data_IF_676875490833
#
_entry.id   IF_676875490833
#
_cell.length_a   1.000
_cell.length_b   1.000
_cell.length_c   1.000
_cell.angle_alpha   90.00
_cell.angle_beta   90.00
_cell.angle_gamma   90.00
#
_symmetry.space_group_name_H-M   'P 1'
#
loop_
_entity.id
_entity.type
_entity.pdbx_description
1 polymer ?
#
# COMPACT_ATOMS: atom_id res chain seq x y z
N UNK A 1 7.90 12.71 -8.38
CA UNK A 1 6.64 12.57 -8.94
C UNK A 1 6.42 11.07 -9.89
N UNK A 2 5.94 10.35 -9.12
CA UNK A 2 5.61 8.70 -10.12
C UNK A 2 5.40 8.85 -12.01
N UNK A 3 5.62 8.76 -12.33
CA UNK A 3 5.44 8.68 -13.80
C UNK A 3 4.04 8.55 -14.60
N UNK A 4 2.98 9.35 -14.46
CA UNK A 4 1.55 8.28 -15.12
C UNK A 4 1.85 7.18 -15.63
N UNK A 5 0.95 6.15 -15.48
CA UNK A 5 0.63 5.09 -16.82
C UNK A 5 0.76 5.33 -18.35
N UNK A 6 0.05 6.68 -18.75
CA UNK A 6 -0.45 6.89 -19.49
C UNK A 6 1.59 7.97 -20.01
N UNK A 7 2.52 8.43 -19.46
CA UNK A 7 3.56 8.51 -19.36
C UNK A 7 4.42 7.73 -20.02
N UNK A 8 4.47 6.50 -19.34
CA UNK A 8 5.04 5.01 -19.66
C UNK A 8 4.67 4.51 -20.78
N UNK A 9 3.49 4.77 -21.13
CA UNK A 9 2.99 3.91 -22.26
C UNK A 9 3.87 4.92 -23.84
N UNK A 10 3.52 6.21 -23.53
CA UNK A 10 4.18 6.99 -24.66
C UNK A 10 5.81 6.82 -24.92
N UNK A 11 6.62 6.55 -23.43
CA UNK A 11 7.94 6.37 -23.42
C UNK A 11 7.80 4.78 -24.92
N UNK A 12 7.45 3.87 -23.97
CA UNK A 12 7.06 2.74 -24.52
C UNK A 12 7.17 2.61 -26.14
N UNK A 13 6.14 3.36 -26.71
CA UNK A 13 5.92 4.27 -28.16
C UNK A 13 6.42 4.34 -28.83
N UNK A 14 7.66 5.24 -27.82
CA UNK A 14 8.18 6.12 -28.74
C UNK A 14 9.74 5.25 -29.16
N UNK A 15 9.86 4.38 -28.04
CA UNK A 15 11.31 3.51 -28.10
C UNK A 15 11.03 2.17 -29.12
N UNK A 16 9.42 1.93 -29.62
CA UNK A 16 9.51 0.86 -30.10
C UNK A 16 9.42 1.33 -31.36
N UNK A 17 9.22 2.82 -31.58
CA UNK A 17 9.50 2.70 -33.19
C UNK A 17 10.40 3.41 -33.19
N UNK A 18 11.50 3.92 -32.23
CA UNK A 18 12.92 4.21 -32.52
C UNK A 18 13.33 2.61 -32.94
N UNK A 19 13.15 1.80 -32.68
CA UNK A 19 13.75 0.36 -32.98
C UNK A 19 13.90 -0.06 -34.44
N UNK A 20 12.66 0.29 -34.89
CA UNK A 20 12.04 -0.16 -35.93
C UNK A 20 12.20 0.89 -37.37
N UNK A 21 12.64 1.88 -36.70
CA UNK A 21 13.56 3.26 -37.65
C UNK A 21 15.29 2.98 -37.85
N UNK A 22 15.46 2.86 -38.75
CA UNK A 22 17.01 2.81 -39.28
C UNK A 22 17.67 3.49 -38.69
N UNK A 23 17.21 5.04 -38.92
CA UNK A 23 17.90 6.09 -38.93
C UNK A 23 17.74 6.32 -36.83
N UNK A 24 17.06 5.63 -36.41
CA UNK A 24 17.25 5.88 -34.76
C UNK A 24 16.56 6.77 -34.09
N UNK A 25 15.28 7.40 -34.42
CA UNK A 25 14.55 8.27 -34.31
C UNK A 25 13.02 7.71 -34.57
N UNK A 26 11.87 8.44 -33.53
CA UNK A 26 10.40 7.80 -33.56
C UNK A 26 9.91 9.08 -34.67
N UNK A 27 9.54 9.05 -35.67
CA UNK A 27 8.92 9.97 -36.00
C UNK A 27 7.33 10.06 -36.54
N UNK A 28 6.92 11.01 -36.97
CA UNK A 28 5.71 12.00 -36.77
C UNK A 28 4.17 11.04 -36.67
N UNK A 29 4.10 9.93 -37.49
CA UNK A 29 2.81 9.07 -37.85
C UNK A 29 1.92 8.74 -36.99
N UNK A 30 2.54 8.94 -35.53
CA UNK A 30 1.41 8.31 -34.15
C UNK A 30 1.21 9.42 -33.60
N UNK A 31 2.22 10.61 -33.10
CA UNK A 31 2.08 11.26 -31.78
C UNK A 31 1.35 12.79 -32.03
N UNK A 32 0.80 12.70 -33.63
CA UNK A 32 -0.45 14.36 -33.79
C UNK A 32 -1.36 14.38 -32.56
N UNK A 33 -2.22 13.43 -32.27
CA UNK A 33 -2.75 13.70 -30.73
C UNK A 33 -2.13 14.04 -29.33
N UNK A 34 -0.88 13.89 -29.50
CA UNK A 34 -0.20 13.94 -28.36
C UNK A 34 0.80 15.15 -28.49
N UNK A 35 1.11 15.81 -29.37
CA UNK A 35 2.31 16.81 -29.52
C UNK A 35 2.41 17.89 -27.70
N UNK A 36 1.64 17.82 -27.27
CA UNK A 36 1.66 18.72 -25.94
C UNK A 36 2.25 18.21 -25.03
N UNK A 37 2.17 16.91 -25.08
CA UNK A 37 2.56 15.70 -23.85
C UNK A 37 3.68 15.18 -24.23
N UNK A 38 4.31 15.17 -25.74
CA UNK A 38 5.72 14.90 -26.01
C UNK A 38 6.66 15.96 -25.80
N UNK A 39 6.29 17.60 -25.62
CA UNK A 39 6.51 18.41 -25.57
C UNK A 39 6.85 18.60 -24.10
N UNK A 40 5.64 18.20 -23.12
CA UNK A 40 5.87 18.35 -21.85
C UNK A 40 6.87 17.19 -20.96
N UNK A 41 7.53 16.02 -22.51
CA UNK A 41 7.87 14.76 -21.50
C UNK A 41 9.35 16.00 -22.13
N UNK A 42 9.80 16.42 -23.43
CA UNK A 42 11.22 17.41 -23.32
C UNK A 42 11.21 18.05 -22.50
N UNK A 43 10.67 18.68 -21.83
CA UNK A 43 10.40 19.44 -20.83
C UNK A 43 10.83 19.24 -19.51
N UNK A 44 10.33 17.95 -19.17
CA UNK A 44 11.21 17.12 -18.40
C UNK A 44 12.17 16.09 -18.14
N UNK A 45 13.25 16.59 -19.28
CA UNK A 45 14.07 15.70 -19.79
C UNK A 45 13.98 14.07 -20.14
N UNK A 46 12.53 13.81 -20.42
CA UNK A 46 12.67 12.25 -20.51
C UNK A 46 12.61 12.13 -21.89
N UNK A 47 12.95 12.60 -22.94
CA UNK A 47 12.99 12.59 -24.78
C UNK A 47 13.70 13.65 -25.20
N UNK A 48 14.45 13.33 -26.07
CA UNK A 48 15.46 14.37 -26.67
C UNK A 48 14.24 14.86 -28.24
N UNK A 49 14.15 15.84 -28.50
CA UNK A 49 13.52 16.53 -29.84
C UNK A 49 14.54 16.49 -30.96
N UNK A 50 14.42 15.77 -32.10
CA UNK A 50 15.14 16.37 -32.99
C UNK A 50 15.29 17.95 -33.84
N UNK A 51 16.66 18.63 -33.58
CA UNK A 51 16.81 19.84 -33.83
C UNK A 51 16.59 20.13 -35.48
N UNK A 52 16.92 21.22 -35.39
CA UNK A 52 16.06 21.77 -37.35
C UNK A 52 16.81 20.59 -38.41
N UNK A 53 18.37 20.23 -38.23
CA UNK A 53 19.24 19.52 -38.98
C UNK A 53 18.97 18.59 -38.99
N UNK A 54 18.60 17.73 -38.13
CA UNK A 54 18.13 16.29 -37.89
C UNK A 54 17.16 15.87 -38.58
N UNK A 55 15.99 17.01 -38.50
CA UNK A 55 14.59 17.08 -39.01
C UNK A 55 14.62 16.91 -40.74
N UNK A 56 15.41 17.31 -41.17
CA UNK A 56 16.29 17.54 -42.56
C UNK A 56 17.00 16.62 -43.15
N UNK A 57 17.70 16.34 -42.51
CA UNK A 57 18.32 14.77 -42.72
C UNK A 57 17.36 13.95 -42.78
N UNK A 58 16.49 13.43 -41.65
CA UNK A 58 15.34 12.27 -41.36
C UNK A 58 14.34 12.64 -42.37
N UNK A 59 14.12 14.07 -42.84
CA UNK A 59 12.97 14.00 -43.99
C UNK A 59 13.44 13.74 -45.82
N UNK A 60 14.87 13.36 -45.70
CA UNK A 60 15.76 13.15 -46.46
C UNK A 60 15.43 11.58 -47.18
N UNK A 61 15.94 11.18 -45.28
CA UNK A 61 15.98 9.61 -45.49
C UNK A 61 14.01 8.97 -45.26
N UNK A 62 13.26 9.66 -45.20
CA UNK A 62 11.86 9.05 -44.76
C UNK A 62 11.34 9.53 -46.44
N UNK A 63 11.74 10.50 -47.48
CA UNK A 63 11.30 10.99 -48.52
C UNK A 63 10.13 11.85 -48.12
N UNK A 64 9.76 12.36 -47.42
CA UNK A 64 8.71 13.10 -47.31
C UNK A 64 9.16 13.84 -45.64
N UNK A 65 8.61 15.48 -45.83
CA UNK A 65 8.40 16.64 -44.21
C UNK A 65 8.31 15.55 -43.36
N UNK A 66 9.44 15.63 -42.13
CA UNK A 66 8.96 15.43 -40.81
C UNK A 66 8.72 16.09 -39.67
N UNK A 67 7.36 16.81 -39.39
CA UNK A 67 7.57 17.95 -38.73
C UNK A 67 8.22 17.77 -37.30
N UNK A 68 8.23 16.71 -36.66
CA UNK A 68 9.21 16.44 -35.40
C UNK A 68 9.54 14.90 -35.65
N UNK A 69 10.42 14.65 -34.75
CA UNK A 69 11.02 13.32 -34.35
C UNK A 69 11.58 13.48 -32.85
N UNK A 70 11.56 12.33 -32.28
CA UNK A 70 11.91 11.88 -31.15
C UNK A 70 12.55 10.67 -30.38
N UNK A 71 13.52 10.90 -29.37
CA UNK A 71 14.29 9.63 -28.86
C UNK A 71 14.10 10.04 -27.91
N UNK A 72 14.11 8.68 -26.78
CA UNK A 72 14.59 8.57 -25.53
C UNK A 72 15.61 9.52 -24.84
N UNK A 73 15.46 10.18 -24.31
CA UNK A 73 16.86 10.56 -23.09
C UNK A 73 17.46 9.82 -22.23
N UNK A 74 18.73 9.76 -21.52
CA UNK A 74 19.29 8.76 -20.77
C UNK A 74 18.15 8.87 -19.43
N UNK A 75 17.66 9.84 -18.86
CA UNK A 75 17.10 9.41 -17.89
C UNK A 75 15.47 9.18 -18.17
N UNK A 76 14.96 8.64 -19.49
CA UNK A 76 13.85 8.32 -19.80
C UNK A 76 13.61 7.03 -20.28
N UNK A 77 15.39 6.60 -20.56
CA UNK A 77 15.81 5.24 -20.97
C UNK A 77 15.91 4.66 -19.29
N UNK A 78 16.76 5.18 -18.43
CA UNK A 78 16.83 4.43 -16.76
C UNK A 78 15.13 4.55 -16.25
N UNK A 79 14.23 5.67 -16.98
CA UNK A 79 12.52 5.41 -16.04
C UNK A 79 12.09 3.91 -16.85
N UNK A 80 12.24 3.58 -18.36
CA UNK A 80 11.64 2.88 -19.25
C UNK A 80 12.18 1.35 -18.50
N UNK A 81 14.00 1.29 -17.95
CA UNK A 81 14.30 0.28 -17.54
C UNK A 81 14.02 -0.12 -15.94
N UNK A 82 14.11 0.91 -15.33
CA UNK A 82 13.30 1.05 -14.35
C UNK A 82 11.42 0.76 -14.23
N UNK A 83 11.09 1.09 -14.58
CA UNK A 83 9.77 0.66 -15.12
C UNK A 83 9.65 -1.37 -15.18
N UNK A 84 10.30 -1.42 -16.16
CA UNK A 84 10.50 -2.83 -16.82
C UNK A 84 11.18 -3.38 -15.74
N UNK A 85 12.09 -2.90 -14.73
CA UNK A 85 12.86 -3.97 -13.96
C UNK A 85 12.00 -4.16 -12.42
N UNK A 86 10.95 -3.13 -12.71
CA UNK A 86 10.32 -3.29 -11.24
C UNK A 86 9.27 -4.53 -11.58
N UNK A 87 9.46 -5.51 -10.74
CA UNK A 87 8.70 -6.42 -10.35
C UNK A 87 7.13 -6.31 -10.82
N UNK A 88 6.59 -6.56 -12.26
CA UNK A 88 5.60 -7.02 -12.17
C UNK A 88 5.18 -7.96 -11.48
N UNK A 89 4.15 -6.98 -10.42
CA UNK A 89 3.50 -7.94 -9.69
C UNK A 89 2.26 -8.48 -10.68
N UNK A 90 3.20 -10.01 -11.12
CA UNK A 90 1.72 -10.46 -11.05
C UNK A 90 0.88 -10.65 -10.17
N UNK A 91 -0.41 -9.88 -10.27
CA UNK A 91 -0.95 -10.71 -9.49
C UNK A 91 -0.72 -12.03 -9.04
N UNK A 92 -0.98 -12.65 -8.11
CA UNK A 92 -0.40 -14.03 -7.94
C UNK A 92 -1.38 -15.34 -8.39
N UNK A 93 -0.66 -15.57 -9.45
CA UNK A 93 -1.96 -16.81 -10.55
C UNK A 93 -2.71 -17.30 -9.40
N UNK A 94 -4.02 -16.97 -9.05
CA UNK A 94 -4.12 -16.91 -7.64
C UNK A 94 -5.30 -15.34 -7.51
N UNK A 95 -6.38 -15.55 -8.49
CA UNK A 95 -7.70 -15.18 -8.45
C UNK A 95 -7.84 -15.22 -6.75
N UNK A 96 -8.64 -13.98 -5.52
CA UNK A 96 -8.74 -14.20 -4.19
C UNK A 96 -8.93 -15.63 -3.62
N UNK A 97 -8.03 -16.25 -3.80
CA UNK A 97 -8.07 -17.55 -3.00
C UNK A 97 -9.23 -17.28 -1.41
N UNK A 98 -10.75 -18.05 -2.12
CA UNK A 98 -11.59 -17.72 -1.11
C UNK A 98 -11.78 -17.23 -0.41
N UNK A 99 -11.72 -15.66 0.44
CA UNK A 99 -11.51 -14.79 1.35
C UNK A 99 -10.55 -14.07 1.82
N UNK A 100 -9.63 -13.40 0.87
CA UNK A 100 -8.88 -12.38 0.77
C UNK A 100 -9.22 -11.32 0.33
N UNK A 101 -9.28 -10.25 0.95
CA UNK A 101 -10.00 -8.77 0.64
C UNK A 101 -8.20 -7.57 0.70
N UNK A 102 -8.34 -6.92 -0.26
CA UNK A 102 -7.48 -5.71 -0.49
C UNK A 102 -7.77 -4.64 0.38
N UNK A 103 -6.39 -4.35 1.14
CA UNK A 103 -6.89 -3.69 1.98
C UNK A 103 -5.98 -2.47 1.74
N UNK A 104 -5.78 -1.14 1.42
CA UNK A 104 -5.12 0.15 1.18
C UNK A 104 -4.85 0.46 2.51
N UNK A 105 -4.00 1.08 2.97
CA UNK A 105 -3.30 1.83 4.18
C UNK A 105 -2.62 2.88 4.09
N UNK A 106 -2.26 4.47 4.45
CA UNK A 106 -1.63 5.24 4.11
C UNK A 106 -0.28 5.05 4.84
N UNK A 107 0.56 5.79 4.83
CA UNK A 107 1.85 5.71 5.30
C UNK A 107 1.91 5.95 6.81
N UNK A 108 0.92 6.63 7.67
CA UNK A 108 1.09 6.40 9.00
C UNK A 108 0.73 5.24 9.55
N UNK A 109 -0.70 4.35 8.90
CA UNK A 109 -1.03 2.85 9.22
C UNK A 109 -0.29 1.70 9.09
N UNK A 110 0.54 2.79 7.50
CA UNK A 110 2.07 1.09 7.69
C UNK A 110 2.83 1.25 8.50
N UNK A 111 3.14 2.85 8.85
CA UNK A 111 4.44 2.08 10.06
C UNK A 111 3.71 2.13 11.67
N UNK A 112 2.73 1.95 11.88
CA UNK A 112 2.26 1.44 13.31
C UNK A 112 2.01 -0.16 12.63
N UNK A 113 2.39 -0.92 11.61
CA UNK A 113 1.59 -1.89 11.12
C UNK A 113 3.50 -2.46 11.16
N UNK A 114 4.28 -1.71 10.68
CA UNK A 114 5.95 -2.48 10.75
C UNK A 114 6.34 -2.43 11.97
N UNK A 115 6.11 -1.44 13.18
CA UNK A 115 6.12 -1.64 14.39
C UNK A 115 6.01 -2.52 15.12
N UNK A 116 4.33 -2.51 14.79
CA UNK A 116 3.85 -4.33 15.42
C UNK A 116 4.89 -5.28 14.58
N UNK A 117 4.77 -5.48 14.00
CA UNK A 117 5.57 -6.78 13.31
C UNK A 117 7.15 -6.51 13.59
N UNK A 118 7.51 -5.73 13.70
CA UNK A 118 9.12 -5.20 14.53
C UNK A 118 8.85 -5.90 15.82
N UNK A 119 7.75 -5.87 16.43
CA UNK A 119 7.54 -6.68 18.14
C UNK A 119 7.73 -7.86 17.63
N UNK A 120 7.00 -8.36 16.85
CA UNK A 120 6.79 -9.87 16.63
C UNK A 120 6.39 -10.91 18.13
N UNK A 121 7.16 -11.49 18.15
CA UNK A 121 6.72 -12.70 19.45
C UNK A 121 7.04 -11.93 20.59
N UNK A 122 7.09 -10.95 20.94
CA UNK A 122 7.03 -9.97 21.96
C UNK A 122 6.01 -9.66 22.11
N UNK A 123 4.94 -9.50 21.21
CA UNK A 123 3.77 -9.52 21.53
C UNK A 123 2.71 -10.94 22.13
N UNK A 124 2.01 -10.34 23.22
CA UNK A 124 1.93 -11.89 23.86
C UNK A 124 0.51 -12.55 22.78
N UNK A 125 -0.19 -11.63 22.51
CA UNK A 125 -1.18 -12.27 21.12
C UNK A 125 -0.01 -12.21 19.74
N UNK A 126 -0.45 -13.44 19.48
CA UNK A 126 0.09 -13.72 17.58
C UNK A 126 0.22 -12.84 16.68
N UNK A 127 0.32 -12.10 15.82
CA UNK A 127 -0.27 -11.68 14.59
C UNK A 127 -0.62 -12.94 13.50
N UNK A 128 -1.65 -12.78 13.16
CA UNK A 128 -1.97 -13.67 12.14
C UNK A 128 -0.81 -14.60 11.13
N UNK A 129 -0.92 -15.90 10.61
CA UNK A 129 0.33 -16.28 9.84
C UNK A 129 0.25 -15.43 8.64
N UNK A 130 1.48 -15.38 8.27
CA UNK A 130 1.57 -14.63 6.95
C UNK A 130 1.81 -13.41 7.08
N UNK A 131 1.08 -13.05 7.87
CA UNK A 131 0.61 -11.17 8.06
C UNK A 131 2.36 -10.42 8.20
N UNK A 132 3.25 -10.73 8.74
CA UNK A 132 4.72 -10.39 8.60
C UNK A 132 5.23 -10.51 7.46
N UNK A 133 5.07 -11.72 6.41
CA UNK A 133 5.30 -11.68 4.78
C UNK A 133 4.63 -10.86 3.97
N UNK A 134 3.81 -10.56 4.21
CA UNK A 134 2.89 -9.47 3.58
C UNK A 134 2.53 -8.35 3.68
N UNK A 135 3.23 -7.74 4.75
CA UNK A 135 4.18 -6.83 5.34
C UNK A 135 5.28 -6.46 4.59
N UNK A 136 5.97 -7.32 4.67
CA UNK A 136 7.23 -7.19 4.00
C UNK A 136 6.97 -7.37 2.49
N UNK A 137 6.23 -7.60 1.74
CA UNK A 137 6.29 -7.58 0.41
C UNK A 137 5.28 -6.67 -0.02
N UNK A 138 4.12 -6.08 0.60
CA UNK A 138 3.67 -4.83 0.68
C UNK A 138 4.17 -3.78 -0.22
N UNK A 139 3.34 -3.29 -1.13
CA UNK A 139 4.07 -1.97 -1.98
C UNK A 139 3.03 -0.90 -2.13
N UNK A 140 4.06 0.11 -2.55
CA UNK A 140 2.99 1.37 -2.18
C UNK A 140 2.46 1.74 -3.81
N UNK A 141 1.85 1.94 -3.58
CA UNK A 141 0.68 2.52 -5.05
C UNK A 141 1.19 4.01 -5.34
N UNK A 142 2.02 4.37 -6.11
CA UNK A 142 2.42 5.29 -6.26
C UNK A 142 0.95 6.57 -6.96
N UNK A 143 -0.04 5.89 -7.96
CA UNK A 143 -1.12 6.81 -7.84
C UNK A 143 -1.69 7.13 -6.89
N UNK A 144 -2.52 5.90 -5.79
CA UNK A 144 -2.94 7.05 -5.03
C UNK A 144 -1.97 6.76 -3.47
N UNK A 145 -0.92 6.68 -3.87
CA UNK A 145 0.02 6.70 -2.61
C UNK A 145 -0.03 6.20 -1.03
N UNK A 146 -0.81 5.31 -1.28
CA UNK A 146 -1.07 4.53 -0.39
C UNK A 146 -0.48 2.79 -0.61
N UNK A 147 -0.29 2.41 0.20
CA UNK A 147 0.41 0.98 0.76
C UNK A 147 -0.92 -0.37 0.68
N UNK A 148 -0.64 -1.27 -0.62
CA UNK A 148 -1.65 -1.80 -0.75
C UNK A 148 -1.47 -3.37 -0.51
N UNK A 149 -2.20 -3.91 0.43
CA UNK A 149 -2.11 -5.74 0.81
C UNK A 149 -3.37 -6.34 0.72
N UNK A 150 -3.01 -7.87 0.55
CA UNK A 150 -3.64 -8.79 0.32
C UNK A 150 -4.31 -9.47 1.44
N UNK A 151 -5.20 -9.10 2.66
CA UNK A 151 -5.32 -9.68 3.61
C UNK A 151 -6.57 -10.59 3.75
N UNK A 152 -6.33 -12.14 4.35
CA UNK A 152 -7.16 -13.15 5.47
C UNK A 152 -8.06 -12.28 6.23
N UNK A 153 -9.36 -12.83 6.98
CA UNK A 153 -10.19 -12.28 7.80
C UNK A 153 -9.50 -12.01 8.94
N UNK A 154 -8.48 -13.59 9.31
CA UNK A 154 -7.45 -13.49 10.85
C UNK A 154 -6.59 -11.83 10.90
N UNK A 155 -6.06 -12.24 9.09
CA UNK A 155 -4.75 -10.73 9.26
C UNK A 155 -5.21 -9.61 9.45
N UNK A 156 -6.69 -9.12 8.82
CA UNK A 156 -7.61 -8.09 9.00
C UNK A 156 -7.47 -8.22 10.30
N UNK A 157 -8.39 -9.21 11.36
CA UNK A 157 -8.71 -8.88 13.11
C UNK A 157 -7.72 -8.71 13.51
N UNK A 158 -6.02 -9.04 13.04
CA UNK A 158 -4.62 -8.78 13.71
C UNK A 158 -4.25 -7.32 13.63
N UNK A 159 -4.82 -6.74 12.21
CA UNK A 159 -4.27 -5.36 11.85
C UNK A 159 -5.16 -4.65 12.81
N UNK A 160 -6.78 -4.88 12.78
CA UNK A 160 -7.45 -4.24 13.68
C UNK A 160 -7.04 -4.16 15.37
N UNK A 161 -6.88 -5.19 15.28
CA UNK A 161 -5.98 -4.84 16.72
C UNK A 161 -4.81 -4.22 17.47
N UNK A 162 -3.68 -4.33 15.91
CA UNK A 162 -2.27 -3.60 16.07
C UNK A 162 -2.88 -1.82 15.95
N UNK A 163 -3.92 -1.79 15.27
CA UNK A 163 -4.47 0.27 14.97
C UNK A 163 -5.23 0.08 16.50
N UNK A 164 -5.79 -1.13 17.03
CA UNK A 164 -6.37 -0.42 18.39
C UNK A 164 -5.26 -0.60 19.52
N UNK A 165 -3.84 -0.92 19.70
CA UNK A 165 -2.73 -0.79 20.79
C UNK A 165 -2.66 0.09 19.79
N UNK A 166 -2.46 1.08 18.53
CA UNK A 166 -1.62 2.35 18.79
C UNK A 166 -2.53 3.05 19.29
N UNK A 167 -4.18 3.26 18.77
CA UNK A 167 -4.87 4.23 19.61
C UNK A 167 -4.69 4.14 21.06
N UNK A 168 -4.67 3.23 21.69
CA UNK A 168 -4.34 3.85 23.33
C UNK A 168 -2.94 4.11 24.11
N UNK A 169 -2.03 4.12 22.58
CA UNK A 169 -0.94 4.72 22.78
C UNK A 169 -0.55 6.27 22.45
N UNK A 170 -1.74 6.84 21.57
CA UNK A 170 -1.72 8.51 21.35
C UNK A 170 -2.85 8.57 20.20
N UNK A 171 -2.60 7.84 18.93
CA UNK A 171 -3.53 8.46 17.95
C UNK A 171 -4.73 7.37 17.13
N UNK A 172 -5.75 7.89 17.53
CA UNK A 172 -7.16 6.82 17.37
C UNK A 172 -7.30 6.92 15.73
N UNK A 173 -6.74 7.94 14.95
CA UNK A 173 -7.11 8.27 13.81
C UNK A 173 -6.78 7.11 12.80
N UNK A 174 -5.54 6.45 12.86
CA UNK A 174 -5.49 5.25 12.26
C UNK A 174 -6.58 4.15 12.26
N UNK A 175 -6.73 4.04 13.75
CA UNK A 175 -7.81 2.73 13.92
C UNK A 175 -9.17 3.14 13.45
N UNK A 176 -9.37 4.20 13.70
CA UNK A 176 -10.99 4.99 12.87
C UNK A 176 -11.03 5.16 11.34
N UNK A 177 -9.99 5.28 10.59
CA UNK A 177 -9.69 4.93 9.23
C UNK A 177 -9.92 3.84 8.78
N UNK A 178 -9.20 2.93 9.39
CA UNK A 178 -9.27 1.33 9.15
C UNK A 178 -10.37 0.98 9.11
N UNK A 179 -11.68 0.81 10.10
CA UNK A 179 -12.96 0.75 10.43
C UNK A 179 -13.57 1.45 9.52
N UNK A 180 -13.54 2.23 9.10
CA UNK A 180 -14.33 2.61 8.07
C UNK A 180 -13.73 2.26 6.64
N UNK A 181 -12.86 2.07 6.42
CA UNK A 181 -12.11 1.07 5.07
C UNK A 181 -12.64 -0.25 4.84
N UNK A 182 -12.29 -1.42 6.09
CA UNK A 182 -12.80 -2.51 6.31
C UNK A 182 -14.29 -2.49 6.97
N UNK A 183 -14.91 -2.13 8.07
CA UNK A 183 -15.67 -2.31 8.35
C UNK A 183 -15.02 -3.20 10.04
N UNK A 184 -14.26 -3.36 10.17
CA UNK A 184 -13.27 -4.06 11.26
C UNK A 184 -13.12 -3.28 12.30
N UNK A 185 -13.65 -3.51 13.80
CA UNK A 185 -12.72 -2.76 14.79
C UNK A 185 -12.60 -3.93 15.87
N UNK A 186 -11.52 -3.95 16.47
CA UNK A 186 -10.94 -4.67 17.85
C UNK A 186 -11.44 -4.19 18.62
N UNK A 187 -12.09 -4.91 19.23
CA UNK A 187 -12.66 -4.73 21.24
C UNK A 187 -12.31 -5.42 21.84
N UNK A 188 -11.14 -5.20 22.34
CA UNK A 188 -10.85 -6.37 23.88
C UNK A 188 -12.06 -6.84 24.13
N UNK A 189 -12.79 -8.16 24.48
CA UNK A 189 -13.43 -8.58 25.03
C UNK A 189 -13.08 -8.02 26.48
N UNK A 190 -14.69 -7.77 27.42
CA UNK A 190 -14.44 -7.24 28.65
C UNK A 190 -13.87 -8.58 29.49
N UNK A 191 -12.69 -7.66 30.52
CA UNK A 191 -12.30 -8.85 31.72
C UNK A 191 -13.87 -9.82 32.23
N UNK A 192 -13.86 -10.81 32.09
CA UNK A 192 -14.73 -11.79 32.96
C UNK A 192 -14.04 -11.11 33.89
N UNK A 193 -14.76 -10.60 34.92
CA UNK A 193 -15.29 -10.51 36.38
C UNK A 193 -15.13 -11.52 37.16
N UNK A 194 -13.98 -12.56 37.37
CA UNK A 194 -14.50 -13.31 38.44
C UNK A 194 -15.22 -13.11 39.29
N UNK A 195 -16.12 -13.70 39.28
CA UNK A 195 -17.68 -13.52 40.23
C UNK A 195 -16.03 -13.52 42.03
N UNK A 196 -16.35 -12.53 42.21
CA UNK A 196 -15.91 -12.33 43.78
C UNK A 196 -16.34 -13.94 44.24
N UNK A 197 -15.67 -14.46 44.87
CA UNK A 197 -16.18 -15.75 45.44
C UNK A 197 -16.43 -14.97 46.45
N UNK A 198 -17.95 -15.53 46.68
CA UNK A 198 -19.07 -15.13 47.21
C UNK A 198 -18.43 -15.11 48.73
N UNK A 199 -18.11 -14.30 49.05
CA UNK A 199 -18.15 -14.17 50.56
C UNK A 199 -18.93 -14.91 51.31
N UNK A 200 -18.10 -16.30 51.73
CA UNK A 200 -19.18 -17.63 52.21
C UNK A 200 -19.57 -16.40 53.65
N UNK A 201 -21.15 -16.60 53.80
CA UNK A 201 -21.57 -15.98 55.00
C UNK A 201 -21.05 -16.36 55.95
N UNK A 202 -20.31 -15.43 56.68
CA UNK A 202 -19.83 -15.49 58.02
C UNK A 202 -20.67 -15.97 58.56
N UNK A 203 -21.95 -17.28 59.37
CA UNK A 203 -22.34 -17.83 59.93
C UNK A 203 -22.20 -16.97 61.26
N UNK A 204 -23.41 -15.81 61.38
CA UNK A 204 -23.54 -14.85 62.11
C UNK A 204 -24.17 -16.06 63.61
N UNK A 205 -23.04 -16.06 64.39
CA UNK A 205 -23.21 -17.26 65.52
C UNK A 205 -24.48 -16.04 66.28
N UNK A 206 -25.36 -16.68 66.36
CA UNK A 206 -26.61 -15.85 67.17
C UNK A 206 -26.51 -15.79 68.69
N UNK A 207 -26.26 -15.29 69.63
CA UNK A 207 -25.73 -14.57 71.08
C UNK A 207 -26.72 -16.34 71.70
N UNK A 208 -25.76 -16.43 72.60
CA UNK A 208 -26.27 -17.34 73.83
C UNK A 208 -26.74 -17.13 74.73
N UNK A 209 -28.05 -16.80 74.53
CA UNK A 209 -28.26 -16.64 75.48
C UNK A 209 -28.55 -17.87 76.43
N UNK A 210 -28.91 -17.78 78.10
CA UNK A 210 -29.27 -18.71 78.82
C UNK A 210 -28.18 -18.52 80.06
N UNK A 211 -29.04 -18.98 81.42
CA UNK A 211 -29.94 -17.98 82.08
C UNK A 211 -29.53 -16.80 83.06
N UNK A 212 -30.72 -16.56 84.02
CA UNK A 212 -30.55 -15.68 85.34
C UNK A 212 -30.59 -16.78 86.30
N UNK A 213 -29.63 -16.45 87.12
CA UNK A 213 -29.34 -17.26 88.42
C UNK A 213 -30.11 -16.20 89.47
N UNK A 214 -31.12 -16.69 90.43
CA UNK A 214 -31.28 -15.82 91.49
C UNK A 214 -30.90 -16.20 93.32
N UNK A 215 -29.91 -15.52 93.15
CA UNK A 215 -30.10 -15.30 94.83
C UNK A 215 -28.58 -14.09 94.90
N UNK A 216 -29.09 -13.09 95.29
CA UNK A 216 -28.48 -12.33 96.45
C UNK A 216 -29.28 -10.70 96.68
#
# INVERSE_FOLDING_TARGET
>A
MAADDKTLDLLRTVEARRRGAEHGWAVDAVLVPVKQRVLNLADRGLIELADREERAALSAWEGRPVRWAARLAPDGHDLLLYAASRPRHTAPAGGPGPGRQRVELCLSQMAALWQAVSLGARLRRPLADGLTDEVRTACCDHRVKRWVLHLTDAQIASVAYVFWLHKTTGSALEANRFARDTGVTHRPAPAQRTAIPERTPLLHRPPSAVPADPHA
#
